data_IF_439628135240
#
_entry.id   IF_439628135240
#
_cell.length_a   1.000
_cell.length_b   1.000
_cell.length_c   1.000
_cell.angle_alpha   90.00
_cell.angle_beta   90.00
_cell.angle_gamma   90.00
#
_symmetry.space_group_name_H-M   'P 1'
#
loop_
_entity.id
_entity.type
_entity.pdbx_description
1 polymer ?
#
# COMPACT_ATOMS: atom_id res chain seq x y z
N UNK A 1 67.48 -8.72 17.31
CA UNK A 1 67.04 -7.23 16.12
C UNK A 1 66.22 -6.60 15.88
N UNK A 2 66.47 -5.08 16.36
CA UNK A 2 65.27 -4.20 17.15
C UNK A 2 64.27 -3.63 16.57
N UNK A 3 63.46 -3.57 17.00
CA UNK A 3 61.68 -3.61 16.47
C UNK A 3 61.90 -1.69 16.76
N UNK A 4 62.52 -0.82 15.38
CA UNK A 4 62.57 0.54 15.28
C UNK A 4 60.83 1.10 15.44
N UNK A 5 60.91 2.87 16.07
CA UNK A 5 59.72 2.74 16.29
C UNK A 5 58.87 3.25 15.52
N UNK A 6 56.99 3.04 15.57
CA UNK A 6 56.12 3.48 14.93
C UNK A 6 56.27 5.39 14.56
N UNK A 7 57.02 5.74 14.75
CA UNK A 7 56.94 7.42 14.22
C UNK A 7 57.64 7.66 12.92
N UNK A 8 58.77 6.70 12.48
CA UNK A 8 59.69 6.66 11.28
C UNK A 8 58.57 6.22 9.94
N UNK A 9 57.92 5.40 9.96
CA UNK A 9 56.93 4.95 9.27
C UNK A 9 55.65 5.86 8.85
N UNK A 10 55.50 6.80 9.59
CA UNK A 10 54.38 8.47 8.96
C UNK A 10 54.97 8.91 8.62
N UNK A 11 56.30 9.11 8.73
CA UNK A 11 57.15 10.32 7.84
C UNK A 11 57.74 9.65 6.66
N UNK A 12 57.47 8.48 6.08
CA UNK A 12 57.83 7.94 5.11
C UNK A 12 56.55 7.71 3.97
N UNK A 13 55.47 7.69 4.32
CA UNK A 13 53.59 8.03 3.50
C UNK A 13 53.57 9.63 3.61
N UNK A 14 54.12 10.51 4.75
CA UNK A 14 54.22 12.13 3.71
C UNK A 14 55.01 12.33 3.34
N UNK A 15 56.36 11.78 3.48
CA UNK A 15 57.22 12.28 2.16
C UNK A 15 56.97 11.75 0.74
N UNK A 16 56.16 10.22 1.12
CA UNK A 16 56.20 9.64 -0.90
C UNK A 16 55.31 10.24 -1.31
N UNK A 17 54.03 11.21 -0.47
CA UNK A 17 52.92 11.68 -1.61
C UNK A 17 53.52 12.99 -2.18
N UNK A 18 54.47 13.48 -0.65
CA UNK A 18 55.45 14.81 -1.10
C UNK A 18 56.32 14.73 -2.18
N UNK A 19 56.88 13.50 -2.52
CA UNK A 19 58.13 13.05 -3.29
C UNK A 19 57.13 12.66 -4.74
N UNK A 20 56.26 12.37 -4.54
CA UNK A 20 55.16 12.27 -6.08
C UNK A 20 54.73 13.25 -6.79
N UNK A 21 54.47 14.43 -5.46
CA UNK A 21 53.94 15.48 -5.60
C UNK A 21 55.35 16.38 -6.46
N UNK A 22 56.60 16.10 -5.81
CA UNK A 22 57.68 17.08 -6.07
C UNK A 22 58.30 16.45 -7.37
N UNK A 23 58.42 14.98 -7.17
CA UNK A 23 58.98 14.29 -9.00
C UNK A 23 58.16 14.51 -10.08
N UNK A 24 57.00 14.88 -10.16
CA UNK A 24 56.51 15.80 -11.26
C UNK A 24 56.67 17.22 -11.38
N UNK A 25 57.26 17.87 -11.21
CA UNK A 25 57.96 19.28 -11.36
C UNK A 25 58.83 19.66 -12.30
N UNK A 26 59.45 18.94 -12.65
CA UNK A 26 60.63 18.66 -13.50
C UNK A 26 60.65 18.30 -15.01
N UNK A 27 59.48 18.35 -16.20
CA UNK A 27 58.84 18.21 -17.60
C UNK A 27 58.67 19.06 -17.83
N UNK A 28 59.11 20.23 -18.65
CA UNK A 28 58.42 21.23 -19.09
C UNK A 28 57.74 21.07 -20.18
N UNK A 29 56.26 20.22 -20.27
CA UNK A 29 55.26 20.02 -20.50
C UNK A 29 54.00 20.82 -20.37
N UNK A 30 53.81 21.93 -20.47
CA UNK A 30 52.71 22.89 -20.50
C UNK A 30 51.25 21.70 -20.64
N UNK A 31 51.15 20.82 -21.79
CA UNK A 31 50.09 20.56 -21.80
C UNK A 31 49.89 19.06 -21.03
N UNK A 32 50.59 18.58 -20.56
CA UNK A 32 51.04 17.27 -19.72
C UNK A 32 50.27 18.22 -18.23
N UNK A 33 50.83 19.16 -17.44
CA UNK A 33 49.94 19.47 -16.61
C UNK A 33 48.67 20.40 -16.48
N UNK A 34 48.36 20.91 -18.17
CA UNK A 34 46.81 21.31 -18.12
C UNK A 34 46.48 19.91 -18.08
N UNK A 35 46.23 18.82 -19.07
CA UNK A 35 45.31 17.67 -18.56
C UNK A 35 45.22 17.06 -17.33
N UNK A 36 46.33 16.86 -16.56
CA UNK A 36 46.40 16.74 -15.11
C UNK A 36 45.28 17.02 -14.55
N UNK A 37 44.98 18.83 -14.89
CA UNK A 37 44.53 19.53 -14.13
C UNK A 37 42.97 19.35 -14.64
N UNK A 38 42.90 19.02 -15.67
CA UNK A 38 41.32 18.63 -15.89
C UNK A 38 41.21 17.31 -15.92
N UNK A 39 42.00 16.30 -15.49
CA UNK A 39 41.50 15.25 -15.33
C UNK A 39 41.11 15.25 -13.57
N UNK A 40 41.56 15.88 -12.48
CA UNK A 40 41.62 16.32 -11.78
C UNK A 40 40.78 16.77 -10.90
N UNK A 41 40.20 18.02 -11.75
CA UNK A 41 39.26 18.76 -11.58
C UNK A 41 37.78 18.26 -12.11
N UNK A 42 37.56 16.92 -13.44
CA UNK A 42 36.86 16.14 -13.58
C UNK A 42 36.88 15.42 -12.13
N UNK A 43 37.68 14.87 -11.76
CA UNK A 43 37.30 13.54 -10.98
C UNK A 43 36.77 14.22 -9.68
N UNK A 44 37.57 14.98 -8.83
CA UNK A 44 36.81 16.55 -7.87
C UNK A 44 35.26 16.44 -8.37
N UNK A 45 34.61 16.88 -9.80
CA UNK A 45 33.47 17.21 -9.86
C UNK A 45 32.55 15.48 -9.78
N UNK A 46 33.22 14.37 -10.24
CA UNK A 46 32.59 13.35 -10.03
C UNK A 46 32.32 13.41 -8.44
N UNK A 47 33.78 13.36 -7.80
CA UNK A 47 33.29 13.14 -6.37
C UNK A 47 31.79 13.55 -5.25
N UNK A 48 31.95 15.34 -6.30
CA UNK A 48 30.80 16.39 -5.15
C UNK A 48 29.71 15.59 -5.83
N UNK A 49 29.28 15.13 -7.07
CA UNK A 49 28.28 14.47 -7.79
C UNK A 49 27.71 13.27 -7.08
N UNK A 50 28.71 12.14 -7.04
CA UNK A 50 28.62 10.97 -6.12
C UNK A 50 28.25 11.54 -4.62
N UNK A 51 29.18 12.48 -4.26
CA UNK A 51 28.03 12.77 -2.52
C UNK A 51 27.33 13.56 -2.42
N UNK A 52 26.61 14.56 -3.35
CA UNK A 52 25.01 14.73 -3.58
C UNK A 52 24.16 13.93 -3.76
N UNK A 53 24.75 12.92 -4.63
CA UNK A 53 23.50 11.75 -5.02
C UNK A 53 22.99 10.71 -3.90
N UNK A 54 24.41 10.54 -3.56
CA UNK A 54 24.21 9.90 -1.80
C UNK A 54 23.63 10.37 -1.07
N UNK A 55 23.53 11.75 -0.79
CA UNK A 55 22.79 12.58 -0.05
C UNK A 55 21.56 12.48 -0.11
N UNK A 56 20.95 12.80 -1.50
CA UNK A 56 19.34 12.70 -2.17
C UNK A 56 19.36 11.60 -1.75
N UNK A 57 19.89 10.61 -1.86
CA UNK A 57 19.38 9.02 -1.48
C UNK A 57 18.57 9.17 -0.27
N UNK A 58 20.06 9.01 0.62
CA UNK A 58 19.58 9.47 2.07
C UNK A 58 18.03 10.14 2.33
N UNK A 59 18.08 11.05 1.95
CA UNK A 59 16.89 12.23 2.52
C UNK A 59 15.53 11.09 1.86
N UNK A 60 15.34 10.77 0.99
CA UNK A 60 14.90 9.94 0.10
C UNK A 60 14.47 8.69 0.79
N UNK A 61 15.15 7.82 1.68
CA UNK A 61 14.77 6.64 2.06
C UNK A 61 14.50 7.23 3.72
N UNK A 62 14.88 8.20 4.03
CA UNK A 62 14.44 8.43 5.41
C UNK A 62 12.80 9.15 5.40
N UNK A 63 12.38 9.80 4.43
CA UNK A 63 10.94 10.36 3.81
C UNK A 63 10.13 8.85 3.46
N UNK A 64 10.45 7.92 3.05
CA UNK A 64 9.75 6.27 2.88
C UNK A 64 9.41 5.92 4.13
N UNK A 65 10.33 5.91 4.89
CA UNK A 65 10.44 5.63 5.71
C UNK A 65 9.59 5.95 6.87
N UNK A 66 9.55 6.96 6.93
CA UNK A 66 8.32 7.97 7.66
C UNK A 66 6.88 7.60 7.02
N UNK A 67 6.68 8.08 6.03
CA UNK A 67 5.55 7.88 4.95
C UNK A 67 4.96 6.56 5.13
N UNK A 68 5.91 5.12 5.88
CA UNK A 68 5.35 3.52 5.53
C UNK A 68 5.06 3.86 6.98
N UNK A 69 5.48 4.81 7.93
CA UNK A 69 4.92 4.32 9.79
C UNK A 69 3.46 5.22 9.89
N UNK A 70 3.32 6.23 9.29
CA UNK A 70 2.04 7.50 8.74
C UNK A 70 1.14 5.99 8.88
N UNK A 71 1.33 5.37 7.32
CA UNK A 71 0.04 4.67 7.37
C UNK A 71 -0.09 3.19 8.10
N UNK A 72 0.58 2.58 9.23
CA UNK A 72 0.74 2.04 9.92
C UNK A 72 0.68 2.18 11.17
N UNK A 73 0.55 3.68 11.78
CA UNK A 73 0.26 4.45 13.09
C UNK A 73 -1.07 3.68 14.01
N UNK A 74 -2.15 3.36 13.21
CA UNK A 74 -3.04 2.94 14.14
C UNK A 74 -2.74 1.42 14.12
N UNK A 75 -1.97 0.64 13.68
CA UNK A 75 -1.30 -0.77 14.02
C UNK A 75 -1.22 -1.35 15.51
N UNK A 76 -1.61 -2.17 15.50
CA UNK A 76 -1.38 -2.73 17.07
C UNK A 76 0.17 -3.33 17.14
N UNK A 77 0.39 -3.17 18.29
CA UNK A 77 1.52 -3.76 19.01
C UNK A 77 3.30 -3.13 17.93
N UNK A 78 4.31 -3.91 18.25
CA UNK A 78 5.45 -3.42 17.38
C UNK A 78 5.47 -2.87 15.76
N UNK A 79 4.11 -3.63 15.41
CA UNK A 79 3.74 -3.07 13.82
C UNK A 79 3.68 -1.70 13.36
N UNK A 80 3.54 -0.72 14.95
CA UNK A 80 3.34 1.12 14.36
C UNK A 80 4.57 1.25 14.40
N UNK A 81 5.54 1.10 15.01
CA UNK A 81 6.63 1.14 15.26
C UNK A 81 7.90 0.81 14.53
N UNK A 82 7.52 -0.62 14.49
CA UNK A 82 9.36 -1.62 13.66
C UNK A 82 9.24 -1.54 12.29
N UNK A 83 9.94 -1.09 11.52
CA UNK A 83 9.71 -0.84 10.07
C UNK A 83 9.78 -2.44 9.60
N UNK A 84 10.69 -3.10 9.75
CA UNK A 84 10.10 -4.57 9.45
C UNK A 84 9.30 -5.35 9.62
N UNK A 85 8.43 -4.54 10.52
CA UNK A 85 7.40 -5.55 10.85
C UNK A 85 5.92 -5.00 10.18
N UNK A 86 6.41 -3.39 10.17
CA UNK A 86 5.00 -2.29 9.95
C UNK A 86 4.96 -3.05 8.11
N UNK A 87 6.43 -2.68 7.50
CA UNK A 87 5.93 -3.31 5.70
C UNK A 87 5.33 -4.48 5.86
N UNK A 88 5.36 -5.89 6.05
CA UNK A 88 4.73 -6.75 6.03
C UNK A 88 3.64 -6.78 6.42
N UNK A 89 3.16 -6.00 7.34
CA UNK A 89 1.55 -5.87 7.81
C UNK A 89 0.75 -4.92 7.16
N UNK A 90 1.31 -4.06 6.32
CA UNK A 90 0.51 -3.04 5.78
C UNK A 90 0.52 -3.38 4.39
N UNK A 91 1.32 -4.74 3.84
CA UNK A 91 1.41 -5.34 2.53
C UNK A 91 0.02 -5.86 2.43
N UNK A 92 -0.23 -6.79 3.67
CA UNK A 92 -1.40 -7.80 4.05
C UNK A 92 -2.60 -6.68 4.37
N UNK A 93 -3.00 -5.63 5.15
CA UNK A 93 -3.72 -5.34 4.85
C UNK A 93 -4.27 -4.56 3.53
N UNK A 94 -3.26 -3.95 2.85
CA UNK A 94 -3.57 -3.45 1.46
C UNK A 94 -4.25 -4.33 0.83
N UNK A 95 -3.66 -5.65 0.63
CA UNK A 95 -4.59 -7.13 0.42
C UNK A 95 -5.65 -7.24 0.38
N UNK A 96 -5.86 -7.37 1.66
CA UNK A 96 -7.41 -7.84 2.39
C UNK A 96 -7.77 -6.35 2.04
N UNK A 97 -7.58 -5.16 2.14
CA UNK A 97 -8.39 -4.07 1.68
C UNK A 97 -9.07 -4.23 0.11
N UNK A 98 -8.60 -4.46 -0.47
CA UNK A 98 -8.38 -4.73 -2.05
C UNK A 98 -9.49 -6.19 -2.20
N UNK A 99 -9.29 -7.38 -1.58
CA UNK A 99 -10.14 -8.30 -1.51
C UNK A 99 -11.49 -7.89 -0.79
N UNK A 100 -11.37 -7.31 0.01
CA UNK A 100 -12.87 -7.06 1.05
C UNK A 100 -13.76 -6.03 0.03
N UNK A 101 -12.86 -4.93 -0.65
CA UNK A 101 -13.63 -3.95 -1.47
C UNK A 101 -14.35 -4.74 -2.52
N UNK A 102 -14.01 -5.91 -3.22
CA UNK A 102 -14.86 -6.71 -4.19
C UNK A 102 -16.25 -7.94 -3.32
N UNK A 103 -15.43 -8.13 -1.83
CA UNK A 103 -16.25 -9.03 -1.41
C UNK A 103 -17.66 -8.30 -0.87
N UNK A 104 -17.48 -6.91 -0.51
CA UNK A 104 -18.63 -6.23 0.20
C UNK A 104 -19.99 -6.12 -0.70
N UNK A 105 -19.88 -6.04 -1.92
CA UNK A 105 -20.97 -6.39 -2.29
C UNK A 105 -21.54 -7.63 -2.48
N UNK A 106 -21.15 -8.82 -1.86
CA UNK A 106 -21.18 -10.20 -2.04
C UNK A 106 -22.09 -10.11 -0.51
N UNK A 107 -21.23 -9.87 0.74
CA UNK A 107 -21.79 -9.28 1.90
C UNK A 107 -23.25 -8.54 2.35
N UNK A 108 -23.43 -7.46 1.45
CA UNK A 108 -24.50 -6.85 1.59
C UNK A 108 -25.93 -7.49 1.08
N UNK A 109 -25.54 -8.40 -0.57
CA UNK A 109 -26.04 -9.35 -0.93
C UNK A 109 -27.08 -10.32 -0.05
N UNK A 110 -25.96 -10.93 0.81
CA UNK A 110 -26.08 -12.02 1.76
C UNK A 110 -26.97 -11.43 2.94
N UNK A 111 -26.45 -10.11 3.42
CA UNK A 111 -27.18 -9.57 4.22
C UNK A 111 -28.68 -8.72 3.81
N UNK A 112 -29.01 -8.42 2.46
CA UNK A 112 -30.47 -8.18 2.32
C UNK A 112 -31.27 -9.24 2.09
N UNK A 113 -30.45 -10.05 2.28
CA UNK A 113 -31.46 -11.78 1.98
C UNK A 113 -32.25 -12.48 3.17
N UNK A 114 -31.10 -12.12 3.94
CA UNK A 114 -31.63 -12.30 5.65
C UNK A 114 -32.71 -11.33 6.02
N UNK A 115 -32.38 -10.24 5.67
CA UNK A 115 -33.38 -9.46 6.35
C UNK A 115 -34.89 -9.29 5.46
N UNK A 116 -35.03 -9.45 4.20
CA UNK A 116 -35.92 -10.30 3.80
C UNK A 116 -36.64 -11.73 4.20
N UNK A 117 -35.78 -12.25 4.19
CA UNK A 117 -36.09 -13.94 4.91
C UNK A 117 -36.71 -13.80 6.12
N UNK A 118 -36.10 -12.96 6.86
CA UNK A 118 -36.68 -12.34 8.02
C UNK A 118 -38.05 -11.97 8.14
N UNK A 119 -38.33 -10.99 7.04
CA UNK A 119 -39.59 -10.22 7.14
C UNK A 119 -40.91 -11.31 6.36
N UNK A 120 -40.29 -12.01 5.47
CA UNK A 120 -41.55 -13.26 4.83
C UNK A 120 -41.51 -13.99 6.10
N UNK A 121 -40.72 -14.69 6.55
CA UNK A 121 -41.07 -15.64 7.76
C UNK A 121 -42.54 -15.37 8.57
N UNK A 122 -42.59 -13.82 8.56
CA UNK A 122 -43.98 -13.96 10.02
C UNK A 122 -45.12 -13.90 9.17
N UNK A 123 -44.91 -14.07 7.45
CA UNK A 123 -46.04 -14.16 7.30
C UNK A 123 -46.39 -15.64 6.42
N UNK A 124 -45.53 -16.60 6.90
CA UNK A 124 -45.23 -17.76 6.70
C UNK A 124 -44.55 -18.28 5.26
N UNK A 125 -44.39 -17.51 4.66
CA UNK A 125 -43.73 -18.15 3.16
C UNK A 125 -42.08 -17.99 3.30
N UNK A 126 -41.50 -18.60 2.62
CA UNK A 126 -40.00 -19.64 2.39
C UNK A 126 -39.61 -18.17 1.53
N UNK A 127 -38.21 -17.65 1.94
CA UNK A 127 -37.43 -16.81 0.83
C UNK A 127 -37.42 -17.31 -0.99
N UNK A 128 -37.05 -18.08 -1.07
CA UNK A 128 -37.12 -19.01 -2.76
C UNK A 128 -38.71 -18.94 -3.24
N UNK A 129 -39.34 -19.36 -2.28
CA UNK A 129 -40.86 -19.38 -3.08
C UNK A 129 -41.06 -17.98 -3.03
N UNK A 130 -41.13 -17.35 -2.25
CA UNK A 130 -41.31 -15.86 -2.45
C UNK A 130 -41.08 -14.82 -3.64
N UNK A 131 -39.65 -15.34 -3.52
CA UNK A 131 -38.36 -14.61 -4.72
C UNK A 131 -39.08 -15.09 -6.12
N UNK A 132 -39.36 -16.79 -6.12
CA UNK A 132 -39.94 -16.95 -7.81
C UNK A 132 -41.15 -16.23 -8.13
N UNK A 133 -41.93 -16.26 -6.98
CA UNK A 133 -43.27 -15.17 -7.21
C UNK A 133 -43.48 -13.78 -7.27
N UNK A 134 -42.32 -13.39 -6.64
CA UNK A 134 -41.83 -11.70 -6.61
C UNK A 134 -41.24 -11.83 -8.08
N UNK A 135 -40.61 -12.22 -9.00
CA UNK A 135 -40.57 -12.07 -10.68
C UNK A 135 -41.14 -12.39 -10.98
N UNK A 136 -42.31 -13.41 -10.64
CA UNK A 136 -43.83 -13.34 -11.89
C UNK A 136 -44.55 -12.10 -11.50
N UNK A 137 -44.47 -10.92 -10.64
CA UNK A 137 -45.52 -10.33 -10.17
C UNK A 137 -44.74 -9.17 -11.17
N UNK A 138 -43.71 -9.05 -11.90
CA UNK A 138 -43.02 -8.14 -12.60
C UNK A 138 -42.60 -6.95 -11.57
N UNK A 139 -43.24 -6.87 -10.75
CA UNK A 139 -42.01 -5.72 -10.11
C UNK A 139 -40.45 -5.24 -9.63
N UNK A 140 -39.66 -4.09 -10.15
CA UNK A 140 -38.37 -3.87 -10.00
C UNK A 140 -38.28 -3.26 -9.14
N UNK A 141 -38.27 -3.64 -7.67
CA UNK A 141 -37.88 -3.24 -6.37
C UNK A 141 -36.24 -3.90 -6.21
N UNK A 142 -35.51 -3.26 -6.21
CA UNK A 142 -33.92 -3.91 -5.31
C UNK A 142 -34.56 -4.50 -4.41
N UNK A 143 -33.39 -5.40 -3.96
CA UNK A 143 -33.20 -6.19 -2.70
C UNK A 143 -32.89 -5.59 -1.30
N UNK A 144 -32.31 -4.26 -1.81
CA UNK A 144 -31.82 -3.23 -0.94
C UNK A 144 -32.99 -2.79 -0.09
N UNK A 145 -33.94 -2.17 -1.03
CA UNK A 145 -35.10 -1.09 -0.68
C UNK A 145 -36.11 -2.64 -0.03
N UNK A 146 -36.57 -3.45 -0.44
CA UNK A 146 -37.04 -4.25 -0.03
C UNK A 146 -36.46 -4.74 1.32
N UNK A 147 -35.08 -5.15 2.09
CA UNK A 147 -34.80 -5.49 2.88
C UNK A 147 -35.27 -4.06 4.10
N UNK A 148 -35.09 -3.10 3.47
CA UNK A 148 -35.64 -1.72 4.23
C UNK A 148 -36.75 -1.69 4.57
N UNK A 149 -37.63 -2.09 3.36
CA UNK A 149 -39.32 -1.93 3.76
C UNK A 149 -39.20 -3.05 5.03
N UNK A 150 -38.70 -4.35 4.76
CA UNK A 150 -39.07 -5.22 5.35
C UNK A 150 -38.47 -4.87 7.00
N UNK A 151 -37.85 -3.93 7.35
CA UNK A 151 -37.05 -3.55 8.74
C UNK A 151 -38.21 -2.81 9.71
N UNK A 152 -38.06 -1.54 8.06
CA UNK A 152 -38.76 -0.05 8.71
C UNK A 152 -40.28 -0.03 8.82
N UNK A 153 -40.93 -0.86 7.50
CA UNK A 153 -42.57 -0.54 7.55
C UNK A 153 -43.26 -1.59 6.93
N UNK A 154 -43.37 -2.09 7.98
CA UNK A 154 -44.15 -3.30 8.16
C UNK A 154 -45.62 -3.22 7.60
N UNK A 155 -45.80 -2.44 7.64
CA UNK A 155 -47.28 -2.12 6.59
C UNK A 155 -46.87 -2.02 5.09
N UNK A 156 -46.08 -1.30 4.80
CA UNK A 156 -45.95 -1.50 3.58
C UNK A 156 -45.36 -2.93 2.76
N UNK A 157 -44.64 -3.29 3.39
CA UNK A 157 -43.98 -4.55 3.35
C UNK A 157 -45.31 -5.21 2.87
N UNK A 158 -46.34 -5.62 3.73
CA UNK A 158 -47.51 -6.07 3.60
C UNK A 158 -47.81 -6.23 2.38
N UNK A 159 -48.23 -4.80 1.88
CA UNK A 159 -49.07 -4.87 1.00
C UNK A 159 -48.10 -5.38 -0.73
N UNK A 160 -46.81 -5.42 -0.62
CA UNK A 160 -45.90 -6.18 -1.37
C UNK A 160 -46.35 -7.65 -1.19
N UNK A 161 -45.94 -8.27 -0.11
CA UNK A 161 -46.30 -9.91 0.16
C UNK A 161 -47.63 -9.90 -0.17
N UNK A 162 -48.92 -9.05 -0.20
CA UNK A 162 -50.08 -9.36 -0.58
C UNK A 162 -49.87 -9.25 -2.50
N UNK A 163 -49.48 -8.56 -3.10
CA UNK A 163 -49.67 -8.98 -4.38
C UNK A 163 -48.63 -9.83 -4.90
N UNK A 164 -47.86 -10.36 -4.08
CA UNK A 164 -47.07 -11.49 -4.12
C UNK A 164 -47.63 -12.88 -4.38
N UNK A 165 -48.77 -12.83 -2.97
CA UNK A 165 -49.56 -13.88 -2.88
C UNK A 165 -50.42 -13.91 -3.92
N UNK A 166 -51.20 -13.03 -4.75
CA UNK A 166 -51.89 -13.05 -5.32
C UNK A 166 -51.56 -13.83 -6.97
N UNK A 167 -50.35 -13.05 -7.01
CA UNK A 167 -49.53 -13.27 -8.49
C UNK A 167 -49.64 -15.37 -8.02
N UNK A 168 -49.26 -15.39 -6.95
CA UNK A 168 -48.83 -16.95 -7.23
C UNK A 168 -50.00 -17.68 -7.04
N UNK A 169 -51.32 -17.49 -6.55
CA UNK A 169 -52.60 -18.09 -6.68
C UNK A 169 -53.19 -18.25 -7.96
N UNK A 170 -52.80 -17.06 -9.02
CA UNK A 170 -52.85 -16.67 -10.27
C UNK A 170 -52.04 -17.97 -10.82
N UNK A 171 -51.12 -17.86 -10.98
CA UNK A 171 -50.30 -19.14 -11.65
C UNK A 171 -50.48 -20.43 -11.55
N UNK A 172 -51.43 -20.65 -10.34
CA UNK A 172 -51.51 -21.94 -10.07
C UNK A 172 -52.91 -22.86 -11.00
N UNK A 173 -53.88 -21.64 -11.08
CA UNK A 173 -55.31 -21.70 -12.44
C UNK A 173 -54.65 -21.79 -13.45
#
# INVERSE_FOLDING_TARGET
MDVLPSKEREREKTSAFVVLLFLVEDDDNLIEKNVLILLFSSFLFQLVFLGLFFFHFIIILFSQHKNLLKHTKGFRGRSKNCFRVAIRRLQKSWQYGYRDRRVKRREWSKFWIQKIQAGVRQYSWRYSQFMGSYKQSGMKLDKKILAELAANEPFAFRSVVQIVEHTSNKSKL
#
